data_IF_345228599981
#
_entry.id   IF_345228599981
#
_cell.length_a   1.000
_cell.length_b   1.000
_cell.length_c   1.000
_cell.angle_alpha   90.00
_cell.angle_beta   90.00
_cell.angle_gamma   90.00
#
_symmetry.space_group_name_H-M   'P 1'
#
loop_
_entity.id
_entity.type
_entity.pdbx_description
1 polymer ?
#
# COMPACT_ATOMS: atom_id res chain seq x y z
N UNK A 1 7.19 -19.88 -13.84
CA UNK A 1 7.35 -19.20 -12.74
C UNK A 1 7.45 -18.03 -14.24
N UNK A 2 7.15 -16.73 -13.36
CA UNK A 2 7.05 -15.79 -13.84
C UNK A 2 8.63 -15.16 -13.51
N UNK A 3 8.83 -14.37 -14.41
CA UNK A 3 10.39 -13.95 -14.69
C UNK A 3 9.94 -12.52 -13.38
N UNK A 4 11.16 -13.00 -12.93
CA UNK A 4 11.67 -11.61 -12.37
C UNK A 4 11.99 -10.46 -12.55
N UNK A 5 10.67 -9.43 -11.89
CA UNK A 5 10.81 -7.92 -12.93
C UNK A 5 11.45 -6.69 -11.06
N UNK A 6 11.74 -5.46 -12.23
CA UNK A 6 13.09 -4.46 -11.77
C UNK A 6 11.62 -3.70 -11.27
N UNK A 7 11.64 -3.21 -9.68
CA UNK A 7 11.11 -1.72 -9.65
C UNK A 7 12.28 -0.54 -9.20
N UNK A 8 12.87 -0.27 -10.79
CA UNK A 8 13.36 1.24 -10.84
C UNK A 8 13.87 2.20 -9.73
N UNK A 9 15.14 1.67 -9.16
CA UNK A 9 15.76 2.72 -7.77
C UNK A 9 14.76 4.11 -8.17
N UNK A 10 14.30 4.67 -7.02
CA UNK A 10 13.48 6.35 -7.05
C UNK A 10 12.43 5.67 -7.82
N UNK A 11 11.66 5.07 -8.08
CA UNK A 11 10.67 4.63 -9.03
C UNK A 11 9.39 4.23 -8.69
N UNK A 12 8.66 3.99 -9.51
CA UNK A 12 7.82 3.36 -8.96
C UNK A 12 7.11 1.86 -10.02
N UNK A 13 6.66 1.08 -9.61
CA UNK A 13 5.95 -0.22 -10.51
C UNK A 13 4.64 -0.75 -10.25
N UNK A 14 3.68 -0.55 -10.93
CA UNK A 14 2.37 -1.62 -10.67
C UNK A 14 2.22 -2.67 -11.08
N UNK A 15 1.32 -3.61 -10.76
CA UNK A 15 1.30 -5.35 -11.59
C UNK A 15 0.03 -5.50 -10.95
N UNK A 16 -1.04 -5.97 -11.89
CA UNK A 16 -2.14 -7.10 -11.64
C UNK A 16 -1.47 -8.19 -11.00
N UNK A 17 -2.29 -8.61 -9.48
CA UNK A 17 -2.15 -9.94 -9.09
C UNK A 17 -3.79 -10.46 -8.58
N UNK A 18 -3.88 -11.72 -9.57
CA UNK A 18 -5.51 -11.95 -9.14
C UNK A 18 -5.87 -13.02 -8.04
N UNK A 19 -6.79 -13.12 -7.78
CA UNK A 19 -7.24 -14.04 -6.71
C UNK A 19 -6.40 -15.28 -6.45
N UNK A 20 -5.62 -15.40 -5.45
CA UNK A 20 -5.00 -16.59 -5.20
C UNK A 20 -3.89 -16.66 -6.03
N UNK A 21 -3.25 -15.72 -6.57
CA UNK A 21 -1.79 -15.21 -7.07
C UNK A 21 -1.08 -14.96 -5.59
N UNK A 22 0.37 -15.05 -5.96
CA UNK A 22 0.89 -14.15 -4.55
C UNK A 22 2.08 -13.29 -5.31
N UNK A 23 2.70 -12.65 -4.49
CA UNK A 23 3.69 -11.75 -5.42
C UNK A 23 4.59 -11.40 -3.90
N UNK A 24 5.82 -11.98 -4.74
CA UNK A 24 7.58 -12.02 -4.12
C UNK A 24 8.30 -10.81 -4.29
N UNK A 25 7.82 -9.66 -3.42
CA UNK A 25 8.58 -8.25 -3.00
C UNK A 25 10.04 -8.45 -2.64
N UNK A 26 11.37 -8.45 -3.07
CA UNK A 26 12.63 -8.40 -2.73
C UNK A 26 13.22 -7.50 -2.88
N UNK A 27 13.96 -6.93 -1.70
CA UNK A 27 15.02 -6.35 -1.10
C UNK A 27 16.43 -6.41 -1.92
N UNK A 28 16.82 -6.86 -2.66
CA UNK A 28 17.71 -7.05 -3.55
C UNK A 28 19.31 -7.04 -3.15
N UNK A 29 19.10 -5.63 -2.60
CA UNK A 29 20.35 -5.29 -1.72
C UNK A 29 20.18 -4.70 -0.38
N UNK A 30 18.96 -5.64 0.17
CA UNK A 30 19.26 -5.49 1.60
C UNK A 30 18.91 -3.70 2.27
N UNK A 31 19.00 -2.74 1.81
CA UNK A 31 18.81 -1.33 2.02
C UNK A 31 17.96 -0.30 1.46
N UNK A 32 16.94 -1.41 0.64
CA UNK A 32 15.65 -0.96 -0.05
C UNK A 32 14.78 -0.43 0.61
N UNK A 33 14.05 0.35 0.71
CA UNK A 33 12.36 0.52 1.56
C UNK A 33 11.84 0.54 0.34
N UNK A 34 10.96 -0.45 0.29
CA UNK A 34 9.45 -0.62 -0.72
C UNK A 34 8.12 -0.13 -0.05
N UNK A 35 8.00 1.19 -0.52
CA UNK A 35 6.23 1.42 -0.43
C UNK A 35 5.20 0.65 -1.18
N UNK A 36 4.29 0.28 -0.64
CA UNK A 36 3.28 -1.18 -1.31
C UNK A 36 2.17 -0.60 -0.49
N UNK A 37 1.31 -0.35 -1.51
CA UNK A 37 0.05 -0.90 -2.21
C UNK A 37 -0.57 -1.99 -2.40
N UNK A 38 -1.89 -2.18 -2.02
CA UNK A 38 -2.78 -2.99 -2.93
C UNK A 38 -4.36 -2.26 -3.56
N UNK A 39 -4.73 -1.85 -4.24
CA UNK A 39 -5.80 -1.60 -4.94
C UNK A 39 -6.69 -2.77 -5.17
N UNK A 40 -8.07 -2.88 -4.65
CA UNK A 40 -9.36 -3.71 -5.10
C UNK A 40 -8.75 -3.29 -6.46
N UNK A 41 -9.61 -4.16 -7.77
CA UNK A 41 -10.03 -4.20 -8.40
C UNK A 41 -11.87 -4.33 -8.89
N UNK A 42 -12.53 -4.18 -9.47
CA UNK A 42 -13.93 -4.05 -10.05
C UNK A 42 -13.93 -5.68 -9.91
N UNK A 43 -15.20 -6.48 -9.21
CA UNK A 43 -14.99 -7.85 -9.52
C UNK A 43 -16.08 -8.09 -9.98
N UNK A 44 -16.60 -8.67 -11.54
CA UNK A 44 -17.84 -9.23 -11.58
C UNK A 44 -18.68 -10.24 -10.41
N UNK A 45 -18.21 -10.31 -9.30
CA UNK A 45 -18.86 -11.35 -8.63
C UNK A 45 -19.03 -10.47 -7.24
N UNK A 46 -18.29 -9.66 -7.58
CA UNK A 46 -19.09 -8.92 -5.87
C UNK A 46 -19.80 -7.63 -6.14
N UNK A 47 -20.20 -7.58 -7.61
CA UNK A 47 -21.03 -6.65 -8.25
C UNK A 47 -22.75 -7.32 -7.70
N UNK A 48 -22.41 -8.46 -7.45
CA UNK A 48 -23.76 -9.14 -7.58
C UNK A 48 -24.06 -9.80 -5.94
N UNK A 49 -23.07 -9.47 -5.40
CA UNK A 49 -23.15 -9.73 -3.63
C UNK A 49 -23.34 -8.48 -3.39
N UNK A 50 -22.71 -7.44 -3.37
CA UNK A 50 -22.93 -6.11 -2.82
C UNK A 50 -24.70 -5.41 -2.92
N UNK A 51 -24.97 -6.11 -3.83
CA UNK A 51 -26.51 -6.13 -4.35
C UNK A 51 -27.75 -6.40 -3.22
N UNK A 52 -27.05 -7.66 -2.79
CA UNK A 52 -27.79 -8.37 -1.51
C UNK A 52 -27.75 -8.49 -0.31
N UNK A 53 -26.38 -7.71 -0.22
CA UNK A 53 -26.11 -7.86 1.46
C UNK A 53 -25.50 -6.50 1.59
N UNK A 54 -26.35 -5.24 1.27
CA UNK A 54 -26.67 -4.18 2.28
C UNK A 54 -26.45 -4.59 3.67
N UNK A 55 -25.61 -5.08 4.55
CA UNK A 55 -25.44 -5.02 5.82
C UNK A 55 -25.64 -3.61 6.42
N UNK A 56 -26.72 -3.07 6.89
CA UNK A 56 -26.61 -1.83 7.40
C UNK A 56 -25.21 -0.87 7.68
N UNK A 57 -24.64 -0.31 7.41
CA UNK A 57 -23.22 0.41 7.39
C UNK A 57 -22.98 0.61 9.27
N UNK A 58 -24.36 0.51 9.67
CA UNK A 58 -24.74 1.10 10.87
C UNK A 58 -26.32 -0.14 11.54
N UNK A 59 -25.66 -1.26 11.90
CA UNK A 59 -26.71 -2.21 12.43
C UNK A 59 -27.83 -2.11 13.41
N UNK A 60 -28.06 -0.48 14.11
CA UNK A 60 -28.60 0.36 15.30
C UNK A 60 -29.59 1.63 14.52
N UNK A 61 -28.64 1.61 13.23
CA UNK A 61 -29.62 3.07 12.91
C UNK A 61 -31.01 2.29 12.19
N UNK A 62 -31.97 3.09 13.34
CA UNK A 62 -33.49 3.03 13.39
C UNK A 62 -34.01 3.83 11.45
N UNK A 63 -34.71 2.88 11.57
CA UNK A 63 -35.09 3.26 10.07
C UNK A 63 -36.28 5.05 10.05
N UNK A 64 -36.06 5.35 10.85
CA UNK A 64 -37.04 6.44 10.78
C UNK A 64 -35.82 8.14 11.04
N UNK A 65 -34.25 7.92 10.63
CA UNK A 65 -33.73 8.99 10.45
C UNK A 65 -33.64 8.94 9.39
N UNK A 66 -34.00 9.67 7.98
CA UNK A 66 -33.18 10.31 7.04
C UNK A 66 -31.76 10.74 7.53
N UNK A 67 -30.97 10.01 7.36
CA UNK A 67 -29.28 10.01 8.32
C UNK A 67 -29.15 11.42 7.37
N UNK A 68 -29.03 12.49 7.93
CA UNK A 68 -28.05 13.54 7.18
C UNK A 68 -26.53 13.13 7.18
N UNK A 69 -26.54 11.60 7.81
CA UNK A 69 -24.76 11.07 7.06
C UNK A 69 -25.06 10.06 5.74
N UNK A 70 -26.36 10.38 5.61
CA UNK A 70 -26.46 8.86 4.30
C UNK A 70 -25.82 9.68 2.94
N UNK A 71 -25.57 10.54 2.60
CA UNK A 71 -24.96 11.33 1.45
C UNK A 71 -23.31 10.70 1.59
N UNK A 72 -22.92 11.37 3.06
CA UNK A 72 -21.51 10.80 3.23
C UNK A 72 -21.22 9.29 3.29
N UNK A 73 -22.24 8.18 4.01
CA UNK A 73 -22.11 7.32 3.63
C UNK A 73 -21.85 7.01 2.32
N UNK A 74 -22.79 7.49 1.60
CA UNK A 74 -22.82 6.80 -0.37
C UNK A 74 -21.69 7.56 -0.83
N UNK A 75 -21.02 8.48 -0.49
CA UNK A 75 -20.00 9.39 -0.99
C UNK A 75 -18.59 8.29 -0.74
N UNK A 76 -18.44 7.80 0.93
CA UNK A 76 -17.52 7.03 0.85
C UNK A 76 -17.95 5.76 0.88
N UNK A 77 -19.01 4.98 0.34
CA UNK A 77 -18.56 3.93 -0.01
C UNK A 77 -18.21 3.45 -1.50
N UNK A 78 -18.49 5.10 -2.44
CA UNK A 78 -17.77 4.96 -3.77
C UNK A 78 -16.48 5.33 -4.12
N UNK A 79 -15.71 4.99 -2.94
CA UNK A 79 -14.06 5.43 -3.14
C UNK A 79 -14.00 4.05 -3.10
N UNK A 80 -12.72 4.19 -4.26
CA UNK A 80 -11.70 3.00 -4.78
C UNK A 80 -11.62 2.50 -3.30
N UNK A 81 -11.59 0.60 -3.44
CA UNK A 81 -10.82 0.24 -1.86
C UNK A 81 -9.58 0.10 -2.75
N UNK A 82 -8.76 0.57 -0.94
CA UNK A 82 -7.48 0.20 -1.23
C UNK A 82 -6.97 -0.43 0.05
N UNK A 83 -6.00 -1.04 0.26
CA UNK A 83 -5.13 -1.82 1.60
C UNK A 83 -5.24 0.05 2.10
N UNK A 84 -5.54 -0.38 3.69
CA UNK A 84 -5.06 0.80 4.84
C UNK A 84 -4.76 -0.06 6.17
N UNK A 85 -3.24 0.97 6.00
CA UNK A 85 -2.76 0.35 7.59
C UNK A 85 -2.70 0.66 8.70
N UNK A 86 -4.13 1.81 8.95
CA UNK A 86 -4.59 2.49 10.07
C UNK A 86 -6.02 1.35 10.26
N UNK A 87 -6.55 0.70 9.40
CA UNK A 87 -7.70 -0.15 9.71
C UNK A 87 -6.81 -1.64 9.52
N UNK A 88 -5.90 -2.29 9.38
CA UNK A 88 -4.88 -2.94 9.60
C UNK A 88 -4.69 -2.87 10.75
N UNK A 89 -3.89 -1.93 11.36
CA UNK A 89 -3.58 -2.25 12.71
C UNK A 89 -4.59 -2.38 13.84
N UNK A 90 -6.18 -1.48 13.59
CA UNK A 90 -7.16 -1.67 14.17
C UNK A 90 -7.82 -3.17 14.39
N UNK A 91 -7.73 -3.72 13.45
CA UNK A 91 -7.63 -5.11 13.10
C UNK A 91 -7.14 -6.06 13.99
N UNK A 92 -5.83 -5.98 13.66
CA UNK A 92 -4.90 -6.80 14.10
C UNK A 92 -4.22 -6.42 15.29
N UNK A 93 -4.64 -5.12 16.04
CA UNK A 93 -4.18 -4.69 17.56
C UNK A 93 -2.65 -4.75 17.31
N UNK A 94 -1.67 -4.69 16.15
CA UNK A 94 -0.48 -4.79 15.96
C UNK A 94 -0.38 -3.47 15.19
N UNK A 95 1.11 -2.85 15.42
CA UNK A 95 1.49 -1.83 14.60
C UNK A 95 2.25 -2.50 13.29
N UNK A 96 2.78 -3.64 13.54
CA UNK A 96 3.43 -4.47 12.14
C UNK A 96 2.68 -5.41 11.96
N UNK A 97 2.30 -5.78 10.51
CA UNK A 97 1.83 -7.49 10.36
C UNK A 97 2.86 -8.15 10.47
N UNK A 98 2.60 -9.48 10.65
CA UNK A 98 3.52 -10.62 11.07
C UNK A 98 2.65 -11.91 9.75
N UNK A 99 3.69 -12.91 9.35
CA UNK A 99 2.92 -13.84 8.73
C UNK A 99 2.02 -14.46 9.30
N UNK A 100 0.87 -14.93 8.28
CA UNK A 100 -0.44 -15.33 8.42
C UNK A 100 -1.60 -13.91 8.59
N UNK A 101 -1.44 -12.83 9.02
CA UNK A 101 -1.79 -11.80 9.08
C UNK A 101 -2.68 -11.45 7.66
N UNK A 102 -3.72 -11.03 7.63
CA UNK A 102 -4.40 -10.90 6.78
C UNK A 102 -4.46 -8.72 6.96
N UNK A 103 -4.06 -8.11 5.76
CA UNK A 103 -4.29 -6.48 5.51
C UNK A 103 -5.54 -6.29 4.97
N UNK A 104 -6.36 -5.39 5.37
CA UNK A 104 -7.54 -4.79 4.72
C UNK A 104 -7.71 -3.55 4.04
N UNK A 105 -8.80 -3.48 3.41
CA UNK A 105 -9.09 -1.74 2.95
C UNK A 105 -9.56 -1.70 3.91
N UNK A 106 -9.71 -0.31 3.64
CA UNK A 106 -10.57 1.06 4.31
C UNK A 106 -11.56 0.91 4.67
N UNK A 107 -12.53 -0.09 3.84
CA UNK A 107 -13.97 -0.71 4.43
C UNK A 107 -13.87 -2.10 5.05
N UNK A 108 -12.23 -2.38 5.47
CA UNK A 108 -12.27 -3.74 6.08
C UNK A 108 -12.55 -5.27 5.39
N UNK A 109 -12.61 -5.04 4.22
CA UNK A 109 -12.22 -6.26 3.26
C UNK A 109 -11.16 -6.92 3.29
N UNK A 110 -10.98 -7.87 3.30
CA UNK A 110 -9.43 -9.04 2.89
C UNK A 110 -9.08 -8.22 1.88
N UNK A 111 -8.03 -7.94 1.32
CA UNK A 111 -6.91 -7.48 0.13
C UNK A 111 -5.72 -8.71 0.36
N UNK A 112 -4.95 -8.99 0.87
CA UNK A 112 -4.30 -9.87 0.73
C UNK A 112 -3.56 -10.08 2.19
N UNK A 113 -2.49 -10.93 2.36
CA UNK A 113 -2.31 -12.29 3.37
C UNK A 113 -0.65 -12.00 3.22
N UNK A 114 -0.19 -11.81 4.64
CA UNK A 114 1.26 -11.81 4.68
C UNK A 114 1.38 -13.31 4.66
N UNK A 115 2.50 -14.31 4.06
CA UNK A 115 2.56 -15.80 4.00
C UNK A 115 3.93 -16.08 4.22
N UNK A 116 5.04 -15.31 3.72
CA UNK A 116 6.50 -15.78 4.36
C UNK A 116 6.74 -13.90 3.84
N UNK A 117 7.85 -14.21 5.00
CA UNK A 117 8.95 -12.89 5.27
C UNK A 117 10.14 -13.11 5.66
N UNK A 118 11.01 -13.30 5.36
CA UNK A 118 12.59 -13.81 5.56
C UNK A 118 13.25 -12.55 6.14
N UNK A 119 12.98 -11.36 6.12
CA UNK A 119 13.30 -10.51 6.94
C UNK A 119 13.17 -10.25 8.67
N UNK A 120 13.88 -9.53 9.31
CA UNK A 120 13.57 -9.38 10.74
C UNK A 120 12.35 -9.50 11.07
N UNK A 121 11.39 -9.02 10.05
CA UNK A 121 9.57 -8.48 9.84
C UNK A 121 9.84 -7.10 11.01
N UNK A 122 10.61 -6.65 10.61
CA UNK A 122 10.54 -5.04 10.73
C UNK A 122 9.99 -3.97 9.78
N UNK A 123 8.68 -3.42 10.02
CA UNK A 123 7.96 -2.71 8.38
C UNK A 123 7.38 -1.72 9.27
N UNK A 124 7.43 -0.26 8.63
CA UNK A 124 6.54 0.45 9.05
C UNK A 124 4.86 0.55 8.42
N UNK A 125 4.42 0.88 8.82
CA UNK A 125 2.78 1.02 8.82
C UNK A 125 2.29 2.95 8.98
N UNK A 126 3.06 3.58 9.78
CA UNK A 126 3.10 4.64 10.76
C UNK A 126 3.16 5.67 9.62
N UNK A 127 4.23 6.14 9.16
CA UNK A 127 4.62 6.87 8.11
C UNK A 127 4.03 7.27 6.77
N UNK A 128 3.59 7.95 6.20
CA UNK A 128 2.97 7.98 5.16
C UNK A 128 4.15 8.60 3.86
N UNK A 129 3.57 8.05 2.27
CA UNK A 129 4.22 8.11 1.81
C UNK A 129 5.21 9.31 1.33
N UNK A 130 6.03 9.28 1.35
CA UNK A 130 7.08 10.49 1.30
C UNK A 130 6.53 11.30 0.11
N UNK A 131 6.49 12.51 0.39
CA UNK A 131 5.96 13.91 -0.75
C UNK A 131 7.17 14.93 -1.34
N UNK A 132 6.41 15.85 -2.12
CA UNK A 132 7.79 16.93 -2.88
C UNK A 132 7.90 18.23 -1.15
N UNK A 133 6.61 18.07 -0.13
CA UNK A 133 6.88 18.92 0.92
C UNK A 133 7.44 18.39 1.76
N UNK A 134 7.44 17.38 1.99
CA UNK A 134 8.41 16.43 3.42
C UNK A 134 9.72 16.88 2.44
N UNK A 135 10.16 16.86 1.46
CA UNK A 135 11.87 16.62 1.13
C UNK A 135 11.99 18.42 1.29
N UNK A 136 10.59 19.48 0.90
CA UNK A 136 10.94 20.80 1.31
C UNK A 136 11.43 20.93 2.75
N UNK A 137 10.62 20.12 3.54
CA UNK A 137 11.12 20.37 5.28
C UNK A 137 12.36 20.12 5.68
N UNK A 138 12.53 18.64 4.95
CA UNK A 138 14.50 18.08 4.36
C UNK A 138 15.22 18.73 4.61
N UNK A 139 14.84 20.41 3.75
CA UNK A 139 15.86 21.30 2.89
C UNK A 139 16.24 21.04 1.65
N UNK A 140 15.54 20.08 0.93
CA UNK A 140 15.63 20.18 -0.56
C UNK A 140 15.17 21.01 -1.40
N UNK A 141 15.96 21.72 -2.04
CA UNK A 141 15.39 22.88 -2.86
C UNK A 141 15.09 22.27 -4.59
N UNK A 142 13.89 22.76 -5.17
CA UNK A 142 14.00 22.13 -6.23
C UNK A 142 13.19 20.43 -5.85
N UNK A 143 13.01 19.74 -7.41
CA UNK A 143 12.35 19.16 -7.80
C UNK A 143 13.08 17.60 -7.41
N UNK A 144 12.71 16.46 -6.52
CA UNK A 144 12.98 15.56 -5.58
C UNK A 144 12.14 14.44 -6.21
N UNK A 145 11.96 13.54 -6.80
CA UNK A 145 10.99 12.34 -6.79
C UNK A 145 10.85 12.06 -5.19
N UNK A 146 9.60 11.75 -5.53
CA UNK A 146 8.54 10.57 -4.33
C UNK A 146 8.04 9.74 -4.54
N UNK A 147 7.37 9.25 -3.28
CA UNK A 147 6.63 7.95 -3.26
C UNK A 147 5.14 8.12 -3.72
N UNK A 148 4.78 9.33 -3.48
CA UNK A 148 3.90 9.49 -4.16
C UNK A 148 3.74 10.23 -5.32
N UNK A 149 4.54 10.63 -5.96
CA UNK A 149 4.76 10.59 -7.53
C UNK A 149 4.81 9.27 -8.32
N UNK A 150 5.60 8.68 -7.72
CA UNK A 150 5.58 6.89 -8.61
C UNK A 150 4.91 6.17 -8.19
N UNK A 151 3.73 6.30 -7.18
CA UNK A 151 2.24 5.60 -6.92
C UNK A 151 1.51 6.02 -8.07
N UNK A 152 1.30 7.50 -8.61
CA UNK A 152 0.56 7.93 -9.77
C UNK A 152 1.46 7.70 -10.68
N UNK A 153 2.16 7.79 -11.71
CA UNK A 153 3.09 7.63 -12.42
C UNK A 153 2.58 6.00 -12.58
N UNK A 154 2.99 4.95 -12.00
CA UNK A 154 3.15 3.32 -11.61
C UNK A 154 1.69 3.11 -11.95
N UNK A 155 0.68 3.46 -11.18
CA UNK A 155 -0.78 3.60 -11.72
C UNK A 155 -1.17 3.65 -13.10
N UNK A 156 -0.30 4.77 -13.47
CA UNK A 156 -1.02 5.75 -14.84
C UNK A 156 -0.40 4.83 -15.97
N UNK A 157 1.05 3.99 -15.62
CA UNK A 157 1.54 3.45 -16.46
C UNK A 157 0.68 1.97 -16.54
N UNK A 158 0.51 1.59 -15.80
CA UNK A 158 -0.44 0.00 -15.84
C UNK A 158 -1.58 -0.01 -16.50
N UNK A 159 -2.18 1.47 -16.25
CA UNK A 159 -3.77 1.58 -16.80
C UNK A 159 -4.10 1.85 -18.51
N UNK A 160 -2.77 2.43 -18.78
CA UNK A 160 -2.67 2.77 -20.35
C UNK A 160 -1.71 1.61 -21.29
N UNK A 161 -0.94 0.37 -20.68
CA UNK A 161 -0.63 -0.47 -21.30
C UNK A 161 -1.20 -1.45 -21.32
N UNK A 162 -1.68 -1.79 -22.75
CA UNK A 162 -2.31 -2.87 -23.64
C UNK A 162 -2.19 -4.33 -22.97
N UNK A 163 -0.68 -4.25 -22.74
CA UNK A 163 -0.18 -6.14 -22.09
C UNK A 163 -0.23 -6.15 -20.70
N UNK A 164 -0.89 -5.24 -19.99
CA UNK A 164 -0.80 -4.91 -18.33
C UNK A 164 -1.94 -6.10 -17.86
N UNK A 165 -2.37 -6.98 -19.32
CA UNK A 165 -3.31 -8.06 -17.85
C UNK A 165 -4.66 -7.53 -17.49
N UNK A 166 -5.23 -6.27 -17.64
CA UNK A 166 -6.29 -5.52 -16.96
C UNK A 166 -7.69 -6.01 -18.23
N UNK A 167 -8.64 -6.07 -17.53
CA UNK A 167 -9.68 -5.86 -18.70
C UNK A 167 -9.95 -4.05 -18.99
N UNK A 168 -10.68 -3.81 -19.50
CA UNK A 168 -11.37 -2.08 -20.32
C UNK A 168 -11.59 -1.70 -18.69
N UNK A 169 -12.88 -2.52 -18.37
CA UNK A 169 -13.66 -1.67 -16.70
C UNK A 169 -12.58 -1.18 -15.79
N UNK A 170 -11.40 -2.49 -15.85
CA UNK A 170 -10.48 -2.50 -14.65
C UNK A 170 -9.02 -1.31 -15.03
N UNK A 171 -9.19 -1.22 -16.59
CA UNK A 171 -8.06 0.14 -17.04
C UNK A 171 -9.13 1.46 -16.39
N UNK A 172 -10.19 1.27 -16.96
CA UNK A 172 -10.57 2.75 -17.07
C UNK A 172 -11.19 2.48 -15.62
N UNK A 173 -11.07 2.18 -14.25
CA UNK A 173 -11.40 2.23 -12.97
C UNK A 173 -9.90 3.00 -12.05
N UNK A 174 -8.85 2.72 -12.93
CA UNK A 174 -7.45 3.23 -12.54
C UNK A 174 -7.59 4.14 -13.39
N UNK A 175 -7.45 4.60 -13.94
CA UNK A 175 -7.97 6.00 -14.74
C UNK A 175 -8.62 6.83 -13.69
N UNK A 176 -9.24 6.81 -13.19
CA UNK A 176 -10.58 7.34 -12.21
C UNK A 176 -10.11 7.67 -11.13
N UNK A 177 -8.85 6.44 -10.76
CA UNK A 177 -8.81 6.84 -9.71
C UNK A 177 -7.89 7.84 -8.71
N UNK A 178 -7.50 8.66 -9.32
CA UNK A 178 -6.95 9.91 -9.23
C UNK A 178 -8.11 11.16 -8.63
N UNK A 179 -9.07 11.20 -9.44
CA UNK A 179 -10.41 11.66 -9.41
C UNK A 179 -11.14 11.58 -8.32
N UNK A 180 -11.04 10.34 -8.18
CA UNK A 180 -11.83 9.39 -7.11
C UNK A 180 -11.55 9.50 -5.63
N UNK A 181 -9.78 9.30 -5.72
CA UNK A 181 -9.33 10.29 -4.27
C UNK A 181 -9.33 11.14 -3.93
N UNK A 182 -9.33 12.21 -4.99
CA UNK A 182 -8.81 13.30 -4.75
C UNK A 182 -7.69 14.12 -4.29
N UNK A 183 -7.17 13.08 -5.54
CA UNK A 183 -5.27 13.41 -5.77
C UNK A 183 -4.60 13.13 -4.53
N UNK A 184 -5.23 12.22 -3.36
CA UNK A 184 -4.92 11.70 -2.12
C UNK A 184 -3.79 10.07 -2.20
N UNK A 185 -2.55 10.01 -2.02
CA UNK A 185 -2.30 8.71 -1.90
C UNK A 185 -2.79 8.11 -0.48
N UNK A 186 -3.08 6.99 -0.44
CA UNK A 186 -3.14 6.04 0.56
C UNK A 186 -1.77 6.23 1.47
N UNK A 187 -1.93 5.49 2.79
CA UNK A 187 -0.87 5.32 3.65
C UNK A 187 -0.22 3.72 3.09
N UNK A 188 1.21 3.91 3.10
CA UNK A 188 1.95 2.53 2.07
C UNK A 188 1.89 1.62 3.51
N UNK A 189 1.83 -0.07 3.02
CA UNK A 189 2.85 -0.64 3.77
C UNK A 189 4.11 -0.42 3.31
N UNK A 190 5.43 -0.24 4.02
CA UNK A 190 6.30 0.40 4.30
C UNK A 190 7.19 -0.41 4.10
N UNK A 191 7.27 -1.61 3.25
CA UNK A 191 8.25 -2.67 3.61
C UNK A 191 9.76 -2.84 3.77
N UNK A 192 9.76 -3.38 4.79
CA UNK A 192 11.80 -2.99 5.14
C UNK A 192 12.63 -1.93 6.04
N UNK A 193 11.71 -0.83 6.27
CA UNK A 193 11.31 0.36 6.57
C UNK A 193 11.24 0.17 8.62
N UNK A 194 12.65 0.56 8.56
CA UNK A 194 12.58 0.95 10.92
C UNK A 194 12.45 1.86 10.88
N UNK A 195 11.17 1.94 11.89
CA UNK A 195 10.83 2.92 12.42
C UNK A 195 10.38 2.80 14.24
N UNK A 196 11.77 2.34 14.73
CA UNK A 196 11.42 2.14 16.42
C UNK A 196 10.43 3.45 17.15
N UNK A 197 9.63 3.20 17.67
CA UNK A 197 9.09 3.93 18.27
C UNK A 197 9.92 4.10 19.75
N UNK A 198 10.14 5.44 19.80
CA UNK A 198 10.95 5.67 21.14
C UNK A 198 10.66 6.22 22.15
N UNK A 199 11.12 5.97 22.98
CA UNK A 199 10.24 6.43 24.74
C UNK A 199 11.48 7.09 25.30
N UNK A 200 11.10 8.68 25.27
CA UNK A 200 12.11 9.26 26.55
C UNK A 200 11.14 9.76 27.45
N UNK A 201 11.93 9.75 28.61
CA UNK A 201 12.05 9.53 30.34
C UNK A 201 10.54 8.94 30.54
N UNK A 202 10.32 9.46 31.75
CA UNK A 202 8.93 8.85 32.60
C UNK A 202 7.65 9.31 31.87
N UNK A 203 7.22 7.90 30.91
CA UNK A 203 5.71 7.90 30.47
C UNK A 203 5.21 8.44 29.39
N UNK A 204 5.72 9.68 28.88
CA UNK A 204 4.78 10.69 28.18
C UNK A 204 5.44 11.05 27.06
N UNK A 205 6.29 11.04 26.78
CA UNK A 205 7.44 11.36 25.17
C UNK A 205 7.59 10.49 24.50
N UNK A 206 6.06 9.74 23.61
CA UNK A 206 6.65 8.25 22.95
C UNK A 206 7.08 9.26 21.18
N UNK A 207 8.44 8.83 20.31
CA UNK A 207 8.32 9.10 19.66
C UNK A 207 9.06 8.09 18.13
N UNK A 208 9.14 8.63 17.24
CA UNK A 208 9.64 7.63 16.06
C UNK A 208 11.12 8.18 15.90
N UNK A 209 12.22 7.20 15.20
CA UNK A 209 12.76 7.37 14.89
C UNK A 209 13.21 7.04 13.08
N UNK A 210 14.43 7.15 12.45
CA UNK A 210 14.73 7.06 11.33
C UNK A 210 16.08 6.33 11.15
N UNK A 211 15.44 4.83 11.38
CA UNK A 211 16.94 4.21 11.55
C UNK A 211 17.09 3.31 10.08
N UNK A 212 18.34 2.67 9.47
CA UNK A 212 18.97 2.04 8.47
C UNK A 212 18.13 1.28 8.57
N UNK A 213 17.83 0.15 7.24
CA UNK A 213 17.10 -1.41 7.60
C UNK A 213 17.91 -2.37 8.20
N UNK A 214 17.23 -3.32 8.52
CA UNK A 214 17.71 -4.34 8.80
C UNK A 214 17.90 -5.31 8.46
N UNK A 215 17.43 -5.41 7.58
CA UNK A 215 17.47 -6.43 5.99
C UNK A 215 18.26 -6.88 5.36
N UNK A 216 18.52 -7.95 4.94
CA UNK A 216 19.73 -8.69 4.12
C UNK A 216 19.50 -8.24 2.93
N UNK A 217 20.70 -8.50 2.20
CA UNK A 217 20.64 -8.82 0.49
C UNK A 217 19.69 -9.68 0.37
N UNK A 218 19.19 -10.10 -0.60
CA UNK A 218 18.03 -10.65 -1.29
C UNK A 218 17.17 -11.25 -0.09
N UNK A 219 16.30 -10.90 1.21
CA UNK A 219 15.36 -10.85 1.99
C UNK A 219 14.12 -10.44 1.14
N UNK A 220 13.10 -10.74 1.40
CA UNK A 220 11.98 -10.83 0.60
C UNK A 220 10.73 -11.12 1.45
N UNK A 221 9.57 -10.74 0.99
CA UNK A 221 8.26 -11.04 1.54
C UNK A 221 7.29 -11.11 0.27
N UNK A 222 6.45 -12.05 0.94
CA UNK A 222 5.01 -12.81 0.03
C UNK A 222 4.05 -12.31 0.74
N UNK A 223 3.00 -11.62 -0.56
CA UNK A 223 1.72 -11.27 -0.15
C UNK A 223 1.45 -12.35 -1.26
N UNK A 224 -0.47 -12.85 -0.59
CA UNK A 224 -1.30 -13.79 -1.11
C UNK A 224 -2.36 -12.51 -1.27
N UNK A 225 -2.66 -12.65 -2.87
CA UNK A 225 -4.21 -11.89 -3.05
C UNK A 225 -5.03 -12.89 -2.45
N UNK A 226 -5.91 -11.86 -1.57
CA UNK A 226 -7.53 -12.74 -1.45
C UNK A 226 -8.51 -11.69 -2.30
N UNK A 227 -8.14 -11.11 -3.58
CA UNK A 227 -8.77 -10.85 -4.40
C UNK A 227 -8.18 -10.42 -5.57
N UNK A 228 -8.45 -9.95 -6.71
CA UNK A 228 -8.10 -9.32 -7.64
C UNK A 228 -7.65 -7.78 -7.20
N UNK A 229 -6.40 -7.55 -7.33
CA UNK A 229 -5.87 -6.56 -6.76
C UNK A 229 -4.45 -5.85 -8.06
N UNK A 230 -4.64 -4.56 -8.19
CA UNK A 230 -3.57 -4.09 -8.15
C UNK A 230 -2.34 -3.82 -6.94
N UNK A 231 -1.10 -4.31 -7.30
CA UNK A 231 -0.33 -3.68 -6.56
C UNK A 231 0.53 -3.04 -6.89
N UNK A 232 0.94 -1.64 -6.37
CA UNK A 232 1.71 -0.65 -6.50
C UNK A 232 2.79 -0.53 -5.49
N UNK A 233 4.39 -0.50 -6.10
CA UNK A 233 5.22 -0.63 -5.37
C UNK A 233 6.19 0.56 -5.72
N UNK A 234 6.64 1.16 -4.58
CA UNK A 234 7.55 2.83 -4.87
C UNK A 234 9.46 1.88 -4.50
N UNK A 235 10.31 2.08 -5.33
CA UNK A 235 11.69 1.82 -4.52
C UNK A 235 11.63 3.59 -3.83
N UNK A 236 11.60 3.69 -2.84
CA UNK A 236 11.56 5.16 -2.13
C UNK A 236 12.73 5.94 -2.58
N UNK A 237 12.54 6.78 -2.93
CA UNK A 237 13.60 7.90 -3.40
C UNK A 237 14.26 8.46 -2.26
N UNK A 238 14.22 8.13 -0.83
CA UNK A 238 14.53 8.80 0.26
C UNK A 238 16.21 8.91 0.19
N UNK A 239 17.05 9.89 0.10
CA UNK A 239 18.31 9.57 0.01
C UNK A 239 18.91 10.79 1.42
N UNK A 240 18.14 11.51 1.62
CA UNK A 240 18.32 13.06 3.20
C UNK A 240 18.53 11.80 4.58
N UNK A 241 17.66 11.13 4.83
CA UNK A 241 17.45 10.20 5.96
C UNK A 241 17.85 9.21 5.83
N UNK A 242 18.44 8.17 6.76
CA UNK A 242 18.81 7.07 7.00
C UNK A 242 18.39 5.76 6.44
N UNK A 243 16.81 6.00 5.64
CA UNK A 243 15.92 4.64 5.55
C UNK A 243 16.58 3.95 4.38
N UNK A 244 17.11 4.23 3.59
CA UNK A 244 17.96 3.81 2.66
C UNK A 244 19.25 3.35 2.30
N UNK A 245 20.15 4.04 3.44
CA UNK A 245 21.09 4.07 4.02
C UNK A 245 21.93 5.54 2.86
N UNK A 246 21.19 6.19 2.50
CA UNK A 246 21.01 7.73 1.83
C UNK A 246 21.45 7.12 0.66
N UNK A 247 21.30 6.28 -0.26
CA UNK A 247 21.72 5.37 -1.07
C UNK A 247 20.53 4.64 -1.70
N UNK A 248 19.41 5.17 -2.31
CA UNK A 248 18.35 4.30 -2.99
C UNK A 248 18.72 3.64 -3.96
N UNK A 249 18.60 2.29 -4.25
CA UNK A 249 18.67 0.91 -5.50
C UNK A 249 17.40 0.53 -5.63
N UNK A 250 17.77 -0.59 -6.58
CA UNK A 250 16.43 -1.03 -7.44
C UNK A 250 16.21 -2.11 -6.17
N UNK A 251 14.32 -2.50 -6.68
CA UNK A 251 14.34 -3.36 -5.51
C UNK A 251 13.59 -4.72 -6.92
N UNK A 252 13.55 -5.70 -7.06
CA UNK A 252 12.74 -6.40 -7.29
C UNK A 252 10.81 -7.36 -7.10
N UNK A 253 10.59 -7.66 -8.19
CA UNK A 253 9.12 -8.30 -7.85
C UNK A 253 8.90 -9.39 -8.73
N UNK A 254 8.51 -10.60 -7.99
CA UNK A 254 7.84 -12.00 -8.80
C UNK A 254 6.83 -12.00 -8.62
N UNK A 255 5.27 -12.39 -9.83
CA UNK A 255 4.32 -13.07 -9.56
C UNK A 255 4.88 -14.69 -9.57
N UNK A 256 4.06 -15.30 -8.33
CA UNK A 256 3.94 -16.47 -8.32
C UNK A 256 2.51 -17.09 -8.19
N UNK A 257 2.14 -18.42 -8.87
CA UNK A 257 1.03 -18.57 -9.09
C UNK A 257 0.97 -19.72 -8.31
#
# INVERSE_FOLDING_TARGET
MSDIQTVPARRGAATLVRHGQKIKIINTHGNQVVDTWALALPSSELSTASSKAEAPLFPNATTDSPSKYTEAANKAASVPEYMSMCHCRASLLKITPAVGDVLVSQKRAPLVKLIEDTSPGVHDTLIAACDRWRYGELGVSGYHESCTDNFWDAVHTLSTVSSSGLNKEEQESLKELNSKLGGKVPDPFNLFMNIPITQEGSGAKRGVSFEPPLTKEGDYVVLEALRDVVVVMSACPQDVLTINGKNPVDAHFQILS
#
